data_IF_228181549545
#
_entry.id   IF_228181549545
#
_cell.length_a   1.000
_cell.length_b   1.000
_cell.length_c   1.000
_cell.angle_alpha   90.00
_cell.angle_beta   90.00
_cell.angle_gamma   90.00
#
_symmetry.space_group_name_H-M   'P 1'
#
loop_
_entity.id
_entity.type
_entity.pdbx_description
1 polymer ?
#
# COMPACT_ATOMS: atom_id res chain seq x y z
N UNK A 1 -17.23 -20.77 -28.54
CA UNK A 1 -16.04 -20.91 -27.85
C UNK A 1 -15.21 -19.70 -27.10
N UNK A 2 -15.13 -20.39 -25.62
CA UNK A 2 -14.05 -18.99 -25.36
C UNK A 2 -13.45 -19.22 -25.54
N UNK A 3 -12.30 -18.08 -25.09
CA UNK A 3 -11.02 -17.57 -25.60
C UNK A 3 -10.37 -18.68 -24.27
N UNK A 4 -9.43 -19.50 -24.59
CA UNK A 4 -8.80 -19.41 -22.84
C UNK A 4 -7.64 -18.12 -22.78
N UNK A 5 -8.71 -17.61 -21.86
CA UNK A 5 -8.16 -16.91 -20.73
C UNK A 5 -6.48 -17.06 -20.27
N UNK A 6 -5.68 -16.78 -21.20
CA UNK A 6 -3.88 -17.41 -20.75
C UNK A 6 -3.85 -16.11 -19.88
N UNK A 7 -4.19 -16.20 -18.16
CA UNK A 7 -3.97 -15.53 -17.27
C UNK A 7 -2.15 -15.55 -17.49
N UNK A 8 -1.68 -14.05 -17.71
CA UNK A 8 -0.13 -13.46 -18.46
C UNK A 8 0.15 -14.28 -16.35
N UNK A 9 1.12 -14.77 -16.20
CA UNK A 9 1.96 -15.13 -15.30
C UNK A 9 1.63 -14.17 -14.30
N UNK A 10 0.86 -14.26 -13.44
CA UNK A 10 0.46 -13.42 -11.97
C UNK A 10 1.57 -13.71 -10.96
N UNK A 11 2.44 -12.91 -11.25
CA UNK A 11 3.93 -12.36 -10.42
C UNK A 11 3.02 -11.60 -8.91
N UNK A 12 2.29 -13.07 -8.71
CA UNK A 12 1.32 -12.89 -7.25
C UNK A 12 2.07 -12.78 -5.98
N UNK A 13 2.15 -11.37 -5.71
CA UNK A 13 3.02 -11.06 -4.22
C UNK A 13 2.25 -12.11 -3.13
N UNK A 14 3.02 -13.53 -3.28
CA UNK A 14 2.52 -14.58 -2.17
C UNK A 14 2.31 -13.84 -0.47
N UNK A 15 1.86 -14.54 0.29
CA UNK A 15 2.11 -13.92 1.68
C UNK A 15 2.87 -13.77 2.30
N UNK A 16 4.12 -14.30 2.03
CA UNK A 16 5.80 -13.67 2.03
C UNK A 16 5.37 -12.39 1.81
N UNK A 17 5.87 -12.35 0.59
CA UNK A 17 5.70 -11.00 -0.58
C UNK A 17 4.98 -9.56 0.54
N UNK A 18 3.70 -9.85 0.77
CA UNK A 18 3.03 -9.26 1.69
C UNK A 18 3.49 -8.68 3.17
N UNK A 19 3.74 -10.02 3.43
CA UNK A 19 4.52 -9.82 4.90
C UNK A 19 5.65 -8.81 4.91
N UNK A 20 7.08 -9.46 4.12
CA UNK A 20 7.91 -8.45 3.55
C UNK A 20 7.58 -6.76 3.60
N UNK A 21 6.56 -6.69 2.10
CA UNK A 21 6.24 -5.06 2.19
C UNK A 21 5.59 -4.77 3.67
N UNK A 22 4.80 -5.06 3.99
CA UNK A 22 4.16 -4.53 5.46
C UNK A 22 5.04 -4.32 6.60
N UNK A 23 6.17 -5.38 6.82
CA UNK A 23 7.40 -4.89 7.56
C UNK A 23 8.32 -3.44 7.24
N UNK A 24 8.74 -3.87 5.92
CA UNK A 24 9.26 -2.35 5.07
C UNK A 24 9.08 -1.32 5.45
N UNK A 25 6.98 -1.51 5.06
CA UNK A 25 6.24 -0.06 5.51
C UNK A 25 6.75 0.40 6.64
N UNK A 26 6.53 -0.44 7.82
CA UNK A 26 6.53 -0.21 9.53
C UNK A 26 7.85 0.30 9.60
N UNK A 27 9.10 -0.31 9.14
CA UNK A 27 10.47 -0.35 9.30
C UNK A 27 10.92 1.65 8.80
N UNK A 28 10.40 1.82 7.72
CA UNK A 28 10.33 3.07 7.26
C UNK A 28 9.85 3.98 7.68
N UNK A 29 8.80 3.83 7.92
CA UNK A 29 8.24 4.90 8.77
C UNK A 29 8.10 4.99 10.21
N UNK A 30 9.19 4.20 10.78
CA UNK A 30 9.69 4.30 12.34
C UNK A 30 11.07 4.96 12.01
N UNK A 31 12.06 4.33 11.15
CA UNK A 31 13.04 5.54 10.82
C UNK A 31 12.85 6.97 10.46
N UNK A 32 12.19 6.81 10.07
CA UNK A 32 11.65 8.94 9.38
C UNK A 32 11.00 9.15 11.02
N UNK A 33 10.52 8.30 11.89
CA UNK A 33 10.36 9.46 13.06
C UNK A 33 11.65 9.00 14.00
N UNK A 34 12.72 8.29 13.96
CA UNK A 34 13.99 8.11 14.28
C UNK A 34 14.58 9.12 14.01
N UNK A 35 15.04 9.46 13.07
CA UNK A 35 15.51 10.35 12.22
C UNK A 35 15.04 11.91 12.71
N UNK A 36 14.06 11.90 12.47
CA UNK A 36 13.81 13.57 12.07
C UNK A 36 12.55 13.43 13.66
N UNK A 37 12.61 12.94 14.65
CA UNK A 37 11.76 13.31 15.69
C UNK A 37 10.70 12.99 15.62
N UNK A 38 9.85 13.45 16.57
CA UNK A 38 8.13 13.30 16.71
C UNK A 38 8.13 14.74 16.37
N UNK A 39 8.80 15.78 15.87
CA UNK A 39 8.18 17.20 15.42
C UNK A 39 7.99 17.01 14.01
N UNK A 40 8.18 15.60 13.05
CA UNK A 40 7.24 15.13 11.55
C UNK A 40 5.99 14.95 12.11
N UNK A 41 5.36 14.96 13.63
CA UNK A 41 4.22 14.79 13.43
C UNK A 41 3.27 16.18 13.75
N UNK A 42 4.15 17.15 13.45
CA UNK A 42 3.23 18.38 14.37
C UNK A 42 2.98 18.74 12.99
N UNK A 43 2.83 18.41 11.49
CA UNK A 43 2.34 19.04 9.98
C UNK A 43 1.14 17.96 10.35
N UNK A 44 0.22 17.93 10.23
CA UNK A 44 -0.93 17.37 9.72
C UNK A 44 -0.76 16.54 8.65
N UNK A 45 -0.21 17.06 7.36
CA UNK A 45 0.04 16.39 6.28
C UNK A 45 1.28 14.95 6.28
N UNK A 46 2.00 15.32 7.26
CA UNK A 46 3.09 14.32 7.89
C UNK A 46 2.52 13.15 8.25
N UNK A 47 1.60 13.74 9.77
CA UNK A 47 1.17 13.10 10.60
C UNK A 47 -0.02 11.88 9.90
N UNK A 48 -0.47 12.48 8.73
CA UNK A 48 -1.54 11.95 7.97
C UNK A 48 -0.71 10.56 6.98
N UNK A 49 0.14 11.29 6.61
CA UNK A 49 1.44 10.44 6.03
C UNK A 49 1.69 8.91 6.92
N UNK A 50 2.57 9.27 7.66
CA UNK A 50 2.78 8.19 8.72
C UNK A 50 1.65 7.66 9.53
N UNK A 51 0.36 7.68 9.64
CA UNK A 51 -0.62 7.28 10.11
C UNK A 51 -0.88 5.97 8.90
N UNK A 52 -1.48 6.39 7.98
CA UNK A 52 -1.63 5.78 6.61
C UNK A 52 -0.69 4.73 6.25
N UNK A 53 0.81 5.08 6.49
CA UNK A 53 1.55 4.07 6.26
C UNK A 53 1.86 2.83 7.41
N UNK A 54 1.78 3.08 8.33
CA UNK A 54 1.97 2.50 9.72
C UNK A 54 0.73 1.37 9.16
N UNK A 55 -0.54 1.81 9.00
CA UNK A 55 -1.91 1.47 9.09
C UNK A 55 -1.84 0.54 7.72
N UNK A 56 -1.27 1.13 6.50
CA UNK A 56 -1.00 0.07 5.28
C UNK A 56 -0.15 -1.36 6.04
N UNK A 57 0.53 -0.79 6.40
CA UNK A 57 1.99 -1.59 6.71
C UNK A 57 1.48 -3.13 7.64
N UNK A 58 0.50 -2.11 8.74
CA UNK A 58 0.05 -3.57 9.68
C UNK A 58 -1.35 -4.45 8.83
N UNK A 59 -1.85 -3.78 8.18
CA UNK A 59 -3.13 -4.38 7.20
C UNK A 59 -2.44 -5.48 5.97
N UNK A 60 -1.15 -5.26 5.60
CA UNK A 60 -0.25 -6.18 4.90
C UNK A 60 0.16 -7.39 5.53
N UNK A 61 0.77 -7.02 7.10
CA UNK A 61 1.06 -8.44 7.29
C UNK A 61 -0.42 -8.97 8.22
N UNK A 62 -1.37 -8.14 8.58
CA UNK A 62 -3.00 -8.87 8.59
C UNK A 62 -3.28 -9.59 8.31
N UNK A 63 -3.12 -9.20 6.30
CA UNK A 63 -3.54 -10.20 5.02
C UNK A 63 -3.10 -11.49 4.96
N UNK A 64 -1.39 -11.96 6.00
CA UNK A 64 -0.78 -12.61 5.79
C UNK A 64 -0.85 -13.89 7.31
N UNK A 65 -1.67 -13.55 8.25
CA UNK A 65 -2.72 -14.08 9.26
C UNK A 65 -4.10 -14.58 9.10
N UNK A 66 -4.18 -15.64 9.69
CA UNK A 66 -5.64 -15.76 9.77
C UNK A 66 -6.30 -15.06 11.12
N UNK A 67 -6.88 -14.13 10.61
CA UNK A 67 -7.79 -13.76 11.64
C UNK A 67 -9.20 -13.89 11.86
N UNK A 68 -9.98 -13.34 13.19
CA UNK A 68 -10.99 -14.38 13.64
C UNK A 68 -12.27 -13.77 13.32
N UNK A 69 -11.82 -11.93 12.56
CA UNK A 69 -13.32 -11.39 11.98
C UNK A 69 -13.26 -11.93 10.16
N UNK A 70 -14.27 -11.97 10.21
CA UNK A 70 -14.74 -12.51 8.49
C UNK A 70 -14.39 -11.93 7.42
N UNK A 71 -13.11 -11.46 7.49
CA UNK A 71 -12.89 -10.55 6.61
C UNK A 71 -11.54 -11.48 5.55
N UNK A 72 -11.61 -11.26 4.56
CA UNK A 72 -10.87 -12.20 3.64
C UNK A 72 -9.47 -11.57 3.27
N UNK A 73 -8.30 -12.16 3.45
CA UNK A 73 -6.93 -11.82 3.74
C UNK A 73 -6.86 -10.73 2.11
N UNK A 74 -7.71 -11.02 1.53
CA UNK A 74 -7.36 -10.21 -0.17
C UNK A 74 -7.72 -8.61 -0.07
N UNK A 75 -8.88 -8.30 0.97
CA UNK A 75 -9.60 -7.21 1.30
C UNK A 75 -8.69 -6.24 1.88
N UNK A 76 -8.40 -6.97 3.09
CA UNK A 76 -6.94 -6.72 4.09
C UNK A 76 -5.71 -6.07 3.10
N UNK A 77 -5.40 -6.84 2.46
CA UNK A 77 -4.38 -6.47 1.65
C UNK A 77 -4.62 -5.27 0.37
N UNK A 78 -6.00 -5.23 -0.49
CA UNK A 78 -6.34 -4.16 -0.79
C UNK A 78 -6.58 -3.29 -0.18
N UNK A 79 -7.01 -3.08 0.82
CA UNK A 79 -6.55 -2.05 2.32
C UNK A 79 -5.83 -1.12 2.02
N UNK A 80 -4.76 -2.30 2.47
CA UNK A 80 -3.22 -1.98 2.70
C UNK A 80 -2.51 -1.21 1.54
N UNK A 81 -2.68 -1.43 0.32
CA UNK A 81 -2.27 -0.58 -0.74
C UNK A 81 -3.23 0.47 -1.01
N UNK A 82 -4.27 0.78 -0.96
CA UNK A 82 -4.87 2.14 -0.61
C UNK A 82 -4.48 3.06 0.43
N UNK A 83 -3.92 2.38 1.52
CA UNK A 83 -3.59 2.95 2.37
C UNK A 83 -1.91 3.74 1.87
N UNK A 84 -1.09 2.79 1.70
CA UNK A 84 -0.09 3.11 0.79
C UNK A 84 0.13 4.22 -0.17
N UNK A 85 -1.13 4.24 -1.27
CA UNK A 85 -1.58 5.29 -2.17
C UNK A 85 -2.05 6.50 -1.68
N UNK A 86 -2.38 6.42 -0.58
CA UNK A 86 -3.28 7.75 0.20
C UNK A 86 -1.88 8.77 1.18
N UNK A 87 -0.72 7.28 2.03
CA UNK A 87 0.27 7.91 2.43
C UNK A 87 1.19 8.74 1.70
N UNK A 88 1.50 7.71 0.24
CA UNK A 88 2.25 8.53 -0.39
C UNK A 88 2.14 9.66 -1.15
N UNK A 89 0.61 9.67 -1.52
CA UNK A 89 0.10 11.20 -1.70
C UNK A 89 0.82 12.48 -0.66
N UNK A 90 -0.43 12.26 0.69
CA UNK A 90 0.43 13.30 1.71
C UNK A 90 2.23 13.54 1.81
N UNK A 91 3.15 12.46 1.69
CA UNK A 91 4.25 12.58 1.18
C UNK A 91 4.45 14.11 0.84
N UNK A 92 4.04 14.31 -0.29
CA UNK A 92 4.42 14.77 -1.49
C UNK A 92 3.90 16.64 -1.59
N UNK A 93 2.73 16.31 -1.04
CA UNK A 93 1.82 17.62 -0.73
C UNK A 93 2.40 19.16 -0.32
N UNK A 94 3.43 19.05 0.56
CA UNK A 94 4.31 20.70 0.70
C UNK A 94 5.44 21.07 -0.29
N UNK A 95 5.90 20.16 -1.04
CA UNK A 95 6.91 19.83 -1.94
C UNK A 95 6.86 19.64 -3.13
N UNK A 96 5.60 20.19 -4.22
CA UNK A 96 5.61 20.62 -5.36
C UNK A 96 5.65 21.87 -5.54
N UNK A 97 7.70 21.59 -5.91
CA UNK A 97 8.34 23.03 -6.38
C UNK A 97 8.37 22.70 -7.77
N UNK A 98 7.84 21.54 -8.68
CA UNK A 98 8.32 21.25 -9.86
C UNK A 98 6.83 20.59 -10.27
N UNK A 99 6.34 20.72 -11.16
CA UNK A 99 5.03 20.15 -11.97
C UNK A 99 5.36 18.43 -12.51
N UNK A 100 6.72 18.31 -12.68
CA UNK A 100 7.35 16.87 -12.67
C UNK A 100 6.69 15.66 -11.30
N UNK A 101 7.26 16.55 -10.35
CA UNK A 101 7.30 15.43 -9.18
C UNK A 101 5.53 15.80 -9.09
N UNK A 102 4.75 16.64 -8.66
CA UNK A 102 3.56 16.44 -8.70
C UNK A 102 3.05 15.05 -9.71
N UNK A 103 3.35 15.24 -10.86
CA UNK A 103 2.87 13.74 -11.73
C UNK A 103 3.23 12.97 -11.27
N UNK A 104 4.85 12.76 -10.94
CA UNK A 104 5.48 11.42 -11.01
C UNK A 104 4.33 11.07 -9.73
N UNK A 105 3.93 11.92 -8.48
CA UNK A 105 3.56 11.30 -6.69
C UNK A 105 1.78 10.99 -7.33
N UNK A 106 1.08 11.69 -8.41
CA UNK A 106 -0.32 11.04 -8.55
C UNK A 106 -0.28 10.05 -9.48
N UNK A 107 0.31 9.95 -10.32
CA UNK A 107 0.67 8.73 -11.42
C UNK A 107 1.11 7.30 -10.39
N UNK A 108 1.98 7.57 -9.74
CA UNK A 108 2.53 6.43 -8.92
C UNK A 108 0.96 5.92 -8.04
N UNK A 109 0.19 7.26 -7.26
CA UNK A 109 -0.40 7.02 -6.07
C UNK A 109 -1.71 5.76 -7.10
N UNK A 110 -2.37 6.74 -8.33
CA UNK A 110 -3.07 6.30 -8.84
C UNK A 110 -3.00 4.67 -9.48
N UNK A 111 -1.77 4.34 -9.67
CA UNK A 111 -1.30 2.82 -9.98
C UNK A 111 -1.32 1.57 -9.02
N UNK A 112 -1.05 2.21 -7.41
CA UNK A 112 -1.13 1.91 -6.18
C UNK A 112 -1.96 1.73 -5.97
N UNK A 113 -3.40 2.72 -5.83
CA UNK A 113 -4.68 2.63 -6.10
C UNK A 113 -5.49 1.40 -6.97
N UNK A 114 -4.91 1.44 -8.41
CA UNK A 114 -5.18 0.47 -9.18
C UNK A 114 -5.01 -1.03 -8.75
N UNK A 115 -3.93 -1.07 -8.24
CA UNK A 115 -3.70 -2.59 -7.18
C UNK A 115 -4.32 -2.67 -6.11
N UNK A 116 -4.44 -1.87 -5.53
CA UNK A 116 -5.61 -1.70 -4.58
C UNK A 116 -6.74 -2.05 -5.02
N UNK A 117 -7.50 -1.58 -5.66
CA UNK A 117 -9.01 -2.22 -6.16
C UNK A 117 -9.33 -3.70 -6.90
N UNK A 118 -7.96 -3.72 -7.90
CA UNK A 118 -7.93 -5.35 -7.97
C UNK A 118 -7.81 -6.70 -6.85
N UNK A 119 -6.98 -6.03 -6.07
CA UNK A 119 -6.56 -6.82 -5.30
C UNK A 119 -7.77 -7.27 -4.15
N UNK A 120 -8.24 -5.58 -4.13
CA UNK A 120 -9.49 -6.36 -2.83
C UNK A 120 -10.84 -6.94 -3.60
N UNK A 121 -10.64 -7.26 -4.85
CA UNK A 121 -12.17 -7.70 -5.52
C UNK A 121 -11.25 -8.90 -6.01
N UNK A 122 -10.47 -9.55 -5.58
CA UNK A 122 -10.00 -11.14 -5.68
C UNK A 122 -9.06 -11.25 -7.02
N UNK A 123 -8.03 -10.07 -6.91
CA UNK A 123 -7.81 -9.52 -8.58
C UNK A 123 -7.35 -10.61 -9.77
N UNK A 124 -7.60 -10.77 -10.45
CA UNK A 124 -7.04 -11.30 -12.14
C UNK A 124 -5.88 -10.81 -12.27
N UNK A 125 -5.39 -9.99 -12.08
CA UNK A 125 -4.17 -9.31 -12.48
C UNK A 125 -3.17 -9.13 -11.35
N UNK A 126 -3.71 -9.25 -10.09
CA UNK A 126 -2.69 -9.22 -9.00
C UNK A 126 -3.62 -10.30 -7.47
N UNK A 127 -3.04 -11.14 -7.52
CA UNK A 127 -3.87 -12.57 -6.46
C UNK A 127 -2.43 -12.60 -6.35
N UNK A 128 -3.11 -12.43 -4.87
CA UNK A 128 -2.49 -12.99 -3.32
C UNK A 128 -2.47 -14.01 -2.55
N UNK A 129 -3.34 -14.89 -3.22
CA UNK A 129 -3.95 -16.29 -2.87
C UNK A 129 -3.32 -17.50 -3.69
N UNK A 130 -2.77 -16.81 -5.30
CA UNK A 130 -1.77 -17.67 -5.83
C UNK A 130 -0.63 -18.53 -5.37
#
# INVERSE_FOLDING_TARGET
MKAAIISAPTGGMGHRGLRLLGTFILLINLGLLFVFGFDVLTDLSRLVQVALGILGGLLFIGATIDLSWNVEGHRLAGIGYLCLASSYLFANLPVFDNIWWAVITVVSALSLAFISFDVARGGRHFNINA
#
